data_IF_986789618549
#
_entry.id   IF_986789618549
#
_cell.length_a   1.000
_cell.length_b   1.000
_cell.length_c   1.000
_cell.angle_alpha   90.00
_cell.angle_beta   90.00
_cell.angle_gamma   90.00
#
_symmetry.space_group_name_H-M   'P 1'
#
loop_
_entity.id
_entity.type
_entity.pdbx_description
1 polymer ?
#
# COMPACT_ATOMS: atom_id res chain seq x y z
N UNK A 1 -1.49 -1.83 -18.47
CA UNK A 1 -1.38 -0.45 -18.23
C UNK A 1 -0.90 -0.77 -16.92
N UNK A 2 0.41 0.34 -17.23
CA UNK A 2 1.01 1.15 -16.30
C UNK A 2 0.63 1.51 -14.62
N UNK A 3 0.66 0.41 -13.56
CA UNK A 3 0.92 1.00 -12.37
C UNK A 3 1.56 0.35 -11.68
N UNK A 4 2.46 1.41 -11.02
CA UNK A 4 3.83 0.95 -10.14
C UNK A 4 3.81 1.92 -9.03
N UNK A 5 4.54 1.72 -7.76
CA UNK A 5 4.65 2.06 -7.23
C UNK A 5 6.51 1.86 -6.38
N UNK A 6 7.09 3.09 -6.56
CA UNK A 6 8.37 2.99 -6.01
C UNK A 6 8.65 4.02 -4.62
N UNK A 7 9.38 3.68 -3.90
CA UNK A 7 9.48 4.26 -2.41
C UNK A 7 11.28 3.70 -1.96
N UNK A 8 12.35 5.04 -2.62
CA UNK A 8 13.64 4.89 -2.41
C UNK A 8 14.20 4.59 -1.42
N UNK A 9 13.76 5.20 -0.45
CA UNK A 9 14.31 4.48 0.97
C UNK A 9 14.05 3.30 1.44
N UNK A 10 13.37 2.54 0.90
CA UNK A 10 13.32 1.06 1.22
C UNK A 10 13.66 0.66 0.29
N UNK A 11 13.92 0.82 -0.73
CA UNK A 11 14.56 -0.34 -2.60
C UNK A 11 13.08 -1.13 -2.83
N UNK A 12 11.63 -0.23 -2.23
CA UNK A 12 10.55 -1.19 -2.61
C UNK A 12 10.60 -0.38 -4.18
N UNK A 13 10.37 -1.65 -5.23
CA UNK A 13 10.01 -0.95 -6.58
C UNK A 13 9.22 -1.97 -6.98
N UNK A 14 7.68 -1.95 -7.33
CA UNK A 14 6.62 -3.01 -7.51
C UNK A 14 5.69 -2.76 -8.85
N UNK A 15 5.31 -3.39 -9.31
CA UNK A 15 4.12 -3.55 -10.07
C UNK A 15 2.89 -3.23 -8.94
N UNK A 16 1.50 -2.62 -9.25
CA UNK A 16 0.57 -2.02 -8.77
C UNK A 16 -0.84 -2.95 -9.58
N UNK A 17 -1.48 -3.82 -9.34
CA UNK A 17 -2.54 -4.69 -9.38
C UNK A 17 -3.52 -3.65 -9.12
N UNK A 18 -4.67 -3.21 -9.95
CA UNK A 18 -5.56 -2.41 -10.01
C UNK A 18 -7.24 -3.20 -9.39
N UNK A 19 -7.80 -2.61 -8.72
CA UNK A 19 -9.09 -2.82 -8.22
C UNK A 19 -9.41 -4.54 -7.85
N UNK A 20 -8.60 -4.63 -6.70
CA UNK A 20 -8.34 -6.25 -6.20
C UNK A 20 -9.14 -5.70 -4.75
N UNK A 21 -10.45 -6.73 -4.54
CA UNK A 21 -11.01 -6.87 -3.91
C UNK A 21 -10.23 -7.47 -2.10
N UNK A 22 -10.57 -6.04 -0.72
CA UNK A 22 -9.90 -6.70 -0.06
C UNK A 22 -10.61 -7.90 0.84
N UNK A 23 -11.94 -7.91 0.48
CA UNK A 23 -12.38 -8.83 1.17
C UNK A 23 -12.54 -10.22 1.12
N UNK A 24 -12.13 -10.59 -0.38
CA UNK A 24 -11.80 -11.69 -1.22
C UNK A 24 -10.27 -12.71 -0.68
N UNK A 25 -9.90 -13.47 -0.17
CA UNK A 25 -8.60 -14.09 0.16
C UNK A 25 -7.70 -14.68 -1.53
N UNK A 26 -9.02 -15.26 -2.02
CA UNK A 26 -8.99 -15.82 -3.44
C UNK A 26 -8.60 -14.93 -4.30
N UNK A 27 -9.17 -13.91 -4.94
CA UNK A 27 -8.90 -12.48 -5.46
C UNK A 27 -7.60 -11.98 -4.81
N UNK A 28 -6.96 -11.90 -4.08
CA UNK A 28 -6.16 -10.95 -3.24
C UNK A 28 -4.62 -11.89 -3.13
N UNK A 29 -4.85 -12.94 -2.82
CA UNK A 29 -3.58 -13.66 -2.22
C UNK A 29 -2.63 -14.04 -3.51
N UNK A 30 -3.26 -14.38 -4.62
CA UNK A 30 -2.37 -14.54 -5.83
C UNK A 30 -1.57 -12.91 -5.83
N UNK A 31 -2.40 -12.10 -5.98
CA UNK A 31 -2.00 -10.85 -6.49
C UNK A 31 -0.79 -10.42 -5.64
N UNK A 32 -0.89 -11.00 -3.60
CA UNK A 32 0.14 -10.45 -3.17
C UNK A 32 1.55 -11.25 -3.46
N UNK A 33 1.47 -12.28 -4.30
CA UNK A 33 2.64 -13.04 -4.26
C UNK A 33 3.35 -12.72 -5.82
N UNK A 34 3.04 -11.57 -6.39
CA UNK A 34 3.21 -10.80 -7.47
C UNK A 34 3.44 -9.29 -7.39
N UNK A 35 2.79 -8.51 -6.50
CA UNK A 35 3.42 -7.29 -6.42
C UNK A 35 2.04 -6.73 -5.27
N UNK A 36 2.05 -5.25 -5.61
CA UNK A 36 1.15 -4.69 -4.63
C UNK A 36 -0.11 -4.94 -4.79
N UNK A 37 -1.53 -4.81 -4.66
CA UNK A 37 -2.33 -4.91 -4.25
C UNK A 37 -3.16 -3.76 -4.33
N UNK A 38 -3.95 -2.91 -5.41
CA UNK A 38 -4.56 -1.78 -4.80
C UNK A 38 -6.12 -2.01 -4.72
N UNK A 39 -6.83 -1.42 -3.70
CA UNK A 39 -7.79 -1.81 -3.12
C UNK A 39 -9.06 -1.34 -4.29
N UNK A 40 -10.28 -2.26 -4.55
CA UNK A 40 -10.84 -2.28 -4.84
C UNK A 40 -12.26 -0.95 -3.66
N UNK A 41 -12.50 0.00 -4.50
CA UNK A 41 -13.61 1.02 -3.59
C UNK A 41 -12.72 1.66 -3.31
N UNK A 42 -11.49 2.08 -3.57
CA UNK A 42 -10.51 3.48 -3.26
C UNK A 42 -10.30 3.95 -4.39
N UNK A 43 -9.86 5.62 -4.60
CA UNK A 43 -9.62 6.12 -5.70
C UNK A 43 -8.08 5.65 -6.51
N UNK A 44 -8.19 6.10 -7.67
CA UNK A 44 -7.14 6.16 -8.06
C UNK A 44 -5.84 7.31 -8.17
N UNK A 45 -4.66 7.68 -8.42
CA UNK A 45 -3.98 8.68 -8.52
C UNK A 45 -4.27 9.46 -9.34
N UNK A 46 -4.38 11.09 -8.76
CA UNK A 46 -5.19 12.37 -9.34
C UNK A 46 -6.43 12.22 -9.62
N UNK A 47 -6.99 11.30 -8.50
CA UNK A 47 -8.78 11.78 -7.68
C UNK A 47 -9.02 11.89 -6.55
N UNK A 48 -9.51 12.56 -6.21
CA UNK A 48 -10.02 13.46 -4.81
C UNK A 48 -10.38 11.93 -3.94
N UNK A 49 -9.14 11.85 -2.79
CA UNK A 49 -9.90 10.88 -2.00
C UNK A 49 -8.42 9.91 -1.70
N UNK A 50 -8.78 8.75 -1.30
CA UNK A 50 -7.84 7.68 -0.68
C UNK A 50 -7.43 6.92 -1.84
N UNK A 51 -6.27 6.69 -1.90
CA UNK A 51 -5.95 5.83 -3.29
C UNK A 51 -5.28 4.76 -1.52
N UNK A 52 -5.83 3.44 -1.63
CA UNK A 52 -5.53 2.17 -0.70
C UNK A 52 -4.86 1.03 -1.26
N UNK A 53 -3.46 0.87 -0.99
CA UNK A 53 -2.40 0.19 -1.58
C UNK A 53 -2.37 -1.00 -0.55
N UNK A 54 -2.08 -2.33 -0.73
CA UNK A 54 -1.72 -3.36 0.53
C UNK A 54 -0.96 -4.73 -0.29
N UNK A 55 0.02 -5.20 0.40
CA UNK A 55 1.19 -5.82 0.28
C UNK A 55 1.31 -6.87 1.52
N UNK A 56 1.67 -8.01 1.62
CA UNK A 56 2.35 -8.52 2.70
C UNK A 56 3.54 -8.55 3.40
N UNK A 57 3.98 -8.33 4.63
CA UNK A 57 4.41 -8.17 5.41
C UNK A 57 5.46 -9.59 5.37
N UNK A 58 5.60 -10.62 5.06
CA UNK A 58 6.10 -11.87 5.58
C UNK A 58 6.26 -12.44 6.66
N UNK A 59 6.04 -13.75 6.78
CA UNK A 59 6.37 -14.65 8.16
C UNK A 59 7.68 -15.00 8.31
N UNK A 60 8.52 -15.16 7.53
CA UNK A 60 10.01 -15.25 7.68
C UNK A 60 11.22 -14.57 6.81
N UNK A 61 11.74 -14.40 7.36
CA UNK A 61 13.29 -13.35 6.90
C UNK A 61 13.80 -14.12 5.91
N UNK A 62 13.98 -15.14 6.11
CA UNK A 62 14.81 -16.24 4.61
C UNK A 62 14.00 -16.43 3.70
N UNK A 63 12.69 -15.60 3.34
CA UNK A 63 11.40 -15.93 1.97
C UNK A 63 11.42 -14.43 1.76
N UNK A 64 12.25 -13.56 2.05
CA UNK A 64 11.96 -12.10 1.64
C UNK A 64 12.02 -12.27 -0.21
N UNK A 65 13.09 -12.99 -0.36
CA UNK A 65 13.38 -13.06 -2.12
C UNK A 65 12.41 -14.01 -2.76
N UNK A 66 11.50 -14.74 -1.93
CA UNK A 66 10.59 -15.80 -2.33
C UNK A 66 8.73 -15.46 -2.29
N UNK A 67 8.94 -14.52 -1.49
CA UNK A 67 7.06 -13.96 -1.38
C UNK A 67 6.75 -12.37 -2.03
N UNK A 68 8.07 -11.86 -2.23
CA UNK A 68 7.80 -9.83 -2.34
C UNK A 68 7.26 -9.30 -1.37
N UNK A 69 7.96 -9.31 -0.07
CA UNK A 69 8.03 -8.69 0.88
C UNK A 69 8.14 -7.01 0.75
N UNK A 70 7.67 -6.69 -0.07
CA UNK A 70 7.70 -4.94 -0.56
C UNK A 70 6.86 -4.56 0.65
N UNK A 71 6.80 -4.48 1.04
CA UNK A 71 5.65 -3.41 2.13
C UNK A 71 6.10 -3.91 3.68
N UNK A 72 7.28 -4.89 4.05
CA UNK A 72 7.87 -5.36 5.30
C UNK A 72 8.60 -3.92 5.57
N UNK A 73 9.21 -3.38 4.76
CA UNK A 73 10.06 -2.14 5.93
C UNK A 73 9.06 -1.23 5.36
N UNK A 74 8.12 -0.53 5.90
CA UNK A 74 6.92 0.47 5.89
C UNK A 74 7.35 0.78 6.75
N UNK A 75 7.67 0.10 7.82
CA UNK A 75 7.85 0.75 9.44
C UNK A 75 9.17 1.43 9.32
N UNK A 76 10.05 1.42 8.75
CA UNK A 76 11.17 2.68 8.83
C UNK A 76 11.27 4.25 7.84
N UNK A 77 9.59 4.21 7.46
CA UNK A 77 9.53 5.25 6.84
C UNK A 77 9.04 6.54 8.10
N UNK A 78 9.46 7.34 7.83
CA UNK A 78 8.91 8.64 8.63
C UNK A 78 8.52 9.88 7.75
N UNK A 79 8.16 10.96 8.43
CA UNK A 79 7.25 12.17 8.01
C UNK A 79 8.06 12.37 6.95
N UNK A 80 8.22 12.86 5.81
CA UNK A 80 8.68 13.53 4.60
C UNK A 80 9.64 12.62 3.69
N UNK A 81 9.47 11.52 3.84
CA UNK A 81 9.67 10.52 3.03
C UNK A 81 9.18 10.27 1.87
N UNK A 82 9.78 10.23 0.51
CA UNK A 82 9.08 10.22 -0.50
C UNK A 82 8.69 8.77 -0.98
N UNK A 83 7.41 8.95 -1.70
CA UNK A 83 6.92 7.85 -2.44
C UNK A 83 6.39 8.09 -4.16
N UNK A 84 6.50 7.17 -4.99
CA UNK A 84 6.18 8.00 -6.16
C UNK A 84 5.60 6.86 -6.76
N UNK A 85 4.46 6.96 -7.50
CA UNK A 85 3.48 6.25 -8.29
C UNK A 85 3.58 6.06 -9.89
N UNK A 86 3.55 5.70 -10.66
CA UNK A 86 3.40 5.95 -11.92
C UNK A 86 2.27 5.38 -12.59
N UNK A 87 1.40 5.42 -13.25
CA UNK A 87 -0.18 4.99 -13.75
C UNK A 87 -0.64 6.20 -14.71
N UNK A 88 -0.47 5.08 -15.38
CA UNK A 88 -1.07 5.02 -16.99
C UNK A 88 -0.72 6.52 -17.77
N UNK A 89 1.40 5.97 -17.47
CA UNK A 89 2.15 6.98 -17.47
C UNK A 89 2.48 8.15 -17.26
N UNK A 90 1.88 8.36 -16.42
CA UNK A 90 1.32 9.45 -15.26
C UNK A 90 2.40 9.49 -14.04
N UNK A 91 3.78 10.51 -13.60
CA UNK A 91 4.15 10.34 -12.64
C UNK A 91 3.73 10.97 -11.11
N UNK A 92 2.91 10.73 -10.31
CA UNK A 92 3.09 11.54 -8.94
C UNK A 92 3.91 10.92 -7.58
N UNK A 93 3.61 12.04 -7.22
CA UNK A 93 4.90 12.28 -6.11
C UNK A 93 3.93 12.19 -4.99
N UNK A 94 4.55 11.50 -3.66
CA UNK A 94 3.72 11.86 -2.60
C UNK A 94 4.81 12.27 -1.42
N UNK A 95 4.38 12.51 0.00
CA UNK A 95 5.48 12.49 0.93
C UNK A 95 4.66 11.92 2.25
N UNK A 96 5.21 11.06 3.08
CA UNK A 96 4.70 10.63 3.77
C UNK A 96 4.37 11.40 4.80
N UNK A 97 3.17 11.36 5.78
CA UNK A 97 2.89 12.46 6.80
C UNK A 97 2.92 11.86 8.04
N UNK A 98 2.52 10.32 8.37
CA UNK A 98 2.21 9.84 9.19
C UNK A 98 2.24 8.77 9.21
N UNK A 99 2.41 7.61 10.35
CA UNK A 99 1.90 6.07 10.47
C UNK A 99 0.98 5.56 11.83
N UNK A 100 0.36 5.01 11.16
CA UNK A 100 -0.64 4.43 12.58
C UNK A 100 -0.87 2.88 12.71
N UNK A 101 -1.03 2.38 13.74
CA UNK A 101 -1.64 0.94 13.85
C UNK A 101 -2.79 0.93 14.18
N UNK A 102 -3.72 0.07 13.44
CA UNK A 102 -4.98 0.15 13.35
C UNK A 102 -5.83 -1.51 13.54
N UNK A 103 -6.75 -2.24 13.90
CA UNK A 103 -6.92 -3.04 14.34
C UNK A 103 -7.54 -3.75 12.88
N UNK A 104 -7.25 -5.37 12.56
CA UNK A 104 -7.65 -5.80 10.78
C UNK A 104 -8.67 -5.61 10.58
N UNK A 105 -10.68 -4.78 11.12
CA UNK A 105 -11.46 -4.71 10.96
C UNK A 105 -11.51 -2.84 10.69
N UNK A 106 -10.70 -2.29 10.87
CA UNK A 106 -10.78 -1.38 10.79
C UNK A 106 -10.32 -0.58 9.40
N UNK A 107 -11.68 -0.91 8.50
CA UNK A 107 -11.79 -0.90 7.05
C UNK A 107 -12.11 0.86 6.86
N UNK A 108 -12.41 1.78 7.30
CA UNK A 108 -12.99 2.91 7.09
C UNK A 108 -12.12 3.87 6.02
N UNK A 109 -10.83 3.59 5.87
CA UNK A 109 -10.23 3.90 4.98
C UNK A 109 -10.44 3.53 3.92
N UNK A 110 -10.66 2.47 3.75
CA UNK A 110 -11.36 1.76 2.13
C UNK A 110 -13.26 2.36 1.86
N UNK A 111 -13.72 1.81 2.88
CA UNK A 111 -14.81 2.55 2.43
C UNK A 111 -15.40 3.94 2.49
N UNK A 112 -14.47 4.94 3.13
CA UNK A 112 -14.78 6.27 2.86
C UNK A 112 -13.49 7.02 2.31
N UNK A 113 -13.53 6.14 1.04
CA UNK A 113 -12.11 6.57 0.36
C UNK A 113 -12.66 7.71 -0.71
N UNK A 114 -13.71 8.15 -0.78
CA UNK A 114 -14.41 9.24 -1.94
C UNK A 114 -14.78 10.65 -1.12
N UNK A 115 -13.98 11.42 -2.37
CA UNK A 115 -13.86 12.70 -1.45
C UNK A 115 -13.04 13.22 -0.58
N UNK A 116 -12.63 14.66 -0.33
CA UNK A 116 -11.29 15.05 0.12
C UNK A 116 -10.51 15.32 -0.71
N UNK A 117 -9.29 15.61 -0.28
CA UNK A 117 -7.86 15.94 -0.32
C UNK A 117 -7.71 14.58 -1.05
N UNK A 118 -6.76 14.32 -1.93
CA UNK A 118 -5.85 13.45 -2.30
C UNK A 118 -4.82 12.56 -1.80
N UNK A 119 -4.91 11.42 -1.00
CA UNK A 119 -4.45 10.90 0.12
C UNK A 119 -3.81 9.14 -0.40
N UNK A 120 -2.70 9.11 -0.51
CA UNK A 120 -1.65 7.91 -0.51
C UNK A 120 -1.94 6.69 1.03
N UNK A 121 -2.56 5.97 0.98
CA UNK A 121 -2.61 5.19 2.30
C UNK A 121 -2.07 3.60 1.76
N UNK A 122 -0.57 3.15 2.52
CA UNK A 122 -0.18 1.86 2.59
C UNK A 122 -0.19 1.18 3.20
N UNK A 123 -0.86 -0.20 3.03
CA UNK A 123 -1.16 -1.29 4.27
C UNK A 123 0.11 -2.08 4.45
N UNK A 124 0.49 -3.15 5.47
CA UNK A 124 0.80 -4.07 6.00
C UNK A 124 0.45 -4.94 6.94
N UNK A 125 0.69 -6.28 7.22
CA UNK A 125 0.67 -6.58 8.34
C UNK A 125 1.60 -6.28 9.96
N UNK A 126 0.77 -6.50 10.91
CA UNK A 126 1.84 -5.98 11.68
C UNK A 126 1.11 -6.66 13.61
N UNK A 127 2.27 -6.58 14.47
CA UNK A 127 4.18 -6.83 13.87
C UNK A 127 4.00 -7.75 12.53
N UNK A 128 5.31 -7.75 12.12
CA UNK A 128 6.11 -8.49 11.01
C UNK A 128 5.61 -9.96 11.34
N UNK A 129 5.24 -10.62 10.34
CA UNK A 129 4.86 -12.35 10.45
C UNK A 129 3.64 -12.40 11.16
N UNK A 130 2.58 -11.62 11.42
CA UNK A 130 1.51 -11.81 12.00
C UNK A 130 0.71 -10.83 11.42
N UNK A 131 -0.56 -11.49 11.88
CA UNK A 131 -2.21 -10.87 10.76
C UNK A 131 -2.94 -10.19 12.11
N UNK A 132 -2.44 -9.73 13.02
CA UNK A 132 -2.80 -9.66 14.59
C UNK A 132 -3.65 -8.23 13.95
N UNK A 133 -2.70 -6.70 13.23
CA UNK A 133 -3.05 -5.58 13.59
C UNK A 133 -2.38 -4.89 11.65
N UNK A 134 -2.74 -4.24 11.52
CA UNK A 134 -2.15 -3.34 10.14
C UNK A 134 -1.20 -2.11 10.93
N UNK A 135 -0.17 -1.99 10.04
CA UNK A 135 0.46 -1.25 9.89
C UNK A 135 0.03 -0.06 8.73
N UNK A 136 -0.62 1.07 8.93
CA UNK A 136 -0.97 2.05 7.73
C UNK A 136 0.25 3.48 7.64
N UNK A 137 0.89 3.45 6.59
CA UNK A 137 1.28 4.58 6.54
C UNK A 137 0.45 5.75 5.08
N UNK A 138 1.11 6.71 5.80
CA UNK A 138 -0.13 7.81 5.04
C UNK A 138 0.61 8.84 4.05
N UNK A 139 0.45 9.04 3.21
CA UNK A 139 1.27 10.31 2.48
C UNK A 139 -0.04 11.27 1.66
N UNK A 140 0.61 12.50 1.36
CA UNK A 140 -0.20 13.38 0.85
C UNK A 140 0.30 13.63 -0.75
N UNK A 141 -0.32 14.18 -1.79
CA UNK A 141 0.35 14.64 -3.09
C UNK A 141 1.12 15.59 -2.52
N UNK A 142 2.40 15.98 -2.99
CA UNK A 142 3.46 16.69 -3.44
C UNK A 142 3.08 17.99 -4.65
#
# INVERSE_FOLDING_TARGET
TEFNILIPKIGANAKVFPNIDPSDENAFLPVLREGVAHSRGTVFPGSAGNIYLFAHSTDNFWDVGRYNAIFYLLKDLSPGDEIVMIYQGTRFNYTVTRSAIVDPDDVSFITEAQGGPEQLILQTCWPPGTTWKRLLVFAKRK
#
